data_IF_341725234732
#
_entry.id   IF_341725234732
#
_cell.length_a   1.000
_cell.length_b   1.000
_cell.length_c   1.000
_cell.angle_alpha   90.00
_cell.angle_beta   90.00
_cell.angle_gamma   90.00
#
_symmetry.space_group_name_H-M   'P 1'
#
loop_
_entity.id
_entity.type
_entity.pdbx_description
1 polymer ?
#
# COMPACT_ATOMS: atom_id res chain seq x y z
N UNK A 1 -6.89 -28.01 -15.61
CA UNK A 1 -8.00 -27.70 -14.50
C UNK A 1 -7.84 -25.86 -14.64
N UNK A 2 -8.75 -25.14 -14.06
CA UNK A 2 -9.06 -23.81 -13.61
C UNK A 2 -7.89 -23.46 -12.72
N UNK A 3 -7.48 -22.96 -12.81
CA UNK A 3 -6.30 -22.54 -11.17
C UNK A 3 -6.35 -20.63 -11.06
N UNK A 4 -6.14 -20.55 -10.10
CA UNK A 4 -5.90 -18.80 -9.56
C UNK A 4 -4.66 -18.64 -8.89
N UNK A 5 -4.16 -17.24 -9.20
CA UNK A 5 -2.93 -16.83 -8.33
C UNK A 5 -2.97 -16.08 -7.70
N UNK A 6 -2.39 -15.85 -6.59
CA UNK A 6 -2.44 -14.49 -5.63
C UNK A 6 -1.08 -13.97 -5.05
N UNK A 7 -0.67 -12.99 -5.26
CA UNK A 7 0.81 -12.90 -4.69
C UNK A 7 0.54 -11.14 -4.04
N UNK A 8 1.10 -11.17 -2.51
CA UNK A 8 1.13 -10.33 -1.67
C UNK A 8 2.36 -9.98 -1.68
N UNK A 9 2.99 -8.56 -1.51
CA UNK A 9 4.10 -8.30 -0.73
C UNK A 9 4.10 -7.33 0.30
N UNK A 10 4.58 -7.71 1.58
CA UNK A 10 5.09 -6.79 2.79
C UNK A 10 6.65 -6.09 2.34
N UNK A 11 6.34 -4.88 2.81
CA UNK A 11 8.09 -4.37 2.94
C UNK A 11 8.08 -3.22 3.96
N UNK A 12 8.87 -3.46 4.78
CA UNK A 12 9.63 -2.73 5.56
C UNK A 12 9.21 -2.66 7.55
N UNK A 13 8.70 -1.92 8.16
CA UNK A 13 8.47 -3.06 9.74
C UNK A 13 10.14 -2.95 10.38
N UNK A 14 10.05 -3.96 11.29
CA UNK A 14 11.18 -4.37 11.72
C UNK A 14 12.10 -5.68 11.46
N UNK A 15 11.35 -5.76 9.48
CA UNK A 15 12.17 -6.75 8.70
C UNK A 15 13.62 -6.39 8.42
N UNK A 16 14.09 -7.41 8.71
CA UNK A 16 15.68 -7.07 8.41
C UNK A 16 16.88 -6.93 6.41
N UNK A 17 17.01 -6.03 6.59
CA UNK A 17 17.40 -5.50 5.20
C UNK A 17 18.95 -6.37 4.69
N UNK A 18 19.11 -7.42 5.56
CA UNK A 18 20.31 -7.71 4.81
C UNK A 18 20.44 -9.44 5.04
N UNK A 19 18.95 -9.78 5.11
CA UNK A 19 19.09 -10.97 4.96
C UNK A 19 18.22 -11.46 3.44
N UNK A 20 18.02 -12.84 3.34
CA UNK A 20 17.15 -13.23 2.01
C UNK A 20 15.64 -12.94 2.13
N UNK A 21 14.88 -12.60 0.96
CA UNK A 21 13.35 -12.27 1.39
C UNK A 21 12.57 -13.38 2.09
N UNK A 22 11.06 -13.30 2.97
CA UNK A 22 10.16 -14.78 3.25
C UNK A 22 9.87 -14.89 2.43
N UNK A 23 9.76 -15.91 1.74
CA UNK A 23 8.36 -16.66 0.93
C UNK A 23 7.56 -17.14 1.70
N UNK A 24 6.18 -17.00 2.11
CA UNK A 24 5.03 -17.46 2.11
C UNK A 24 4.34 -18.19 0.99
N UNK A 25 3.96 -19.40 1.35
CA UNK A 25 3.63 -20.69 0.27
C UNK A 25 2.59 -20.93 0.69
N UNK A 26 1.66 -20.95 -0.13
CA UNK A 26 -0.06 -21.47 0.24
C UNK A 26 -0.56 -22.20 -0.98
N UNK A 27 -1.41 -23.52 -1.06
CA UNK A 27 -1.99 -24.33 -2.19
C UNK A 27 -3.23 -23.91 -1.60
N UNK A 28 -4.42 -24.21 -2.32
CA UNK A 28 -5.67 -24.36 -1.37
C UNK A 28 -5.93 -23.51 0.02
N UNK A 29 -4.98 -22.49 0.48
CA UNK A 29 -5.66 -21.65 1.63
C UNK A 29 -4.46 -22.84 2.78
N UNK A 30 -3.52 -24.06 1.99
CA UNK A 30 -2.69 -24.70 3.01
C UNK A 30 -1.48 -24.32 3.12
N UNK A 31 -0.65 -23.43 4.26
CA UNK A 31 0.52 -23.53 3.85
C UNK A 31 1.36 -24.43 3.76
N UNK A 32 2.23 -24.30 3.00
CA UNK A 32 3.40 -25.32 2.40
C UNK A 32 4.94 -24.71 3.12
N UNK A 33 5.18 -25.46 4.44
CA UNK A 33 6.58 -25.38 5.16
C UNK A 33 7.28 -25.68 4.98
N UNK A 34 7.47 -27.10 4.15
CA UNK A 34 8.86 -27.57 3.67
C UNK A 34 8.87 -27.72 2.49
N UNK A 35 10.20 -28.13 2.20
CA UNK A 35 10.57 -28.62 0.44
C UNK A 35 10.53 -26.88 -0.16
N UNK A 36 11.30 -25.84 0.24
CA UNK A 36 10.86 -24.44 -0.51
C UNK A 36 11.60 -24.61 -1.63
N UNK A 37 12.72 -25.59 -1.72
CA UNK A 37 13.85 -25.31 -2.39
C UNK A 37 13.05 -26.01 -4.28
N UNK A 38 12.26 -26.76 -4.07
CA UNK A 38 11.95 -28.01 -5.22
C UNK A 38 10.42 -27.40 -5.27
N UNK A 39 9.85 -25.89 -5.06
CA UNK A 39 8.15 -25.60 -5.11
C UNK A 39 8.51 -24.70 -6.09
N UNK A 40 7.61 -25.15 -7.15
CA UNK A 40 7.42 -23.64 -8.09
C UNK A 40 7.38 -22.27 -7.83
N UNK A 41 6.67 -22.18 -6.74
CA UNK A 41 6.02 -20.98 -5.71
C UNK A 41 7.58 -20.17 -5.74
N UNK A 42 8.40 -21.03 -4.81
CA UNK A 42 9.47 -19.77 -4.48
C UNK A 42 10.54 -19.91 -5.80
N UNK A 43 10.78 -20.73 -6.74
CA UNK A 43 11.25 -20.95 -7.93
C UNK A 43 10.22 -20.05 -8.89
N UNK A 44 9.41 -19.30 -8.83
CA UNK A 44 8.84 -18.21 -9.51
C UNK A 44 9.04 -17.17 -8.81
N UNK A 45 9.36 -17.11 -7.83
CA UNK A 45 10.06 -15.74 -6.89
C UNK A 45 11.30 -15.90 -7.33
N UNK A 46 12.58 -17.13 -7.22
CA UNK A 46 13.56 -16.65 -7.33
C UNK A 46 14.06 -16.29 -9.01
N UNK A 47 13.30 -16.48 -9.82
CA UNK A 47 13.38 -16.04 -11.01
C UNK A 47 13.03 -14.66 -11.61
N UNK A 48 12.00 -13.98 -10.88
CA UNK A 48 11.61 -12.68 -11.17
C UNK A 48 13.03 -11.75 -10.98
N UNK A 49 13.62 -10.83 -11.36
CA UNK A 49 14.57 -9.62 -11.86
C UNK A 49 14.11 -8.59 -10.83
N UNK A 50 14.42 -8.52 -9.53
CA UNK A 50 13.85 -8.08 -8.56
C UNK A 50 14.45 -6.18 -8.15
N UNK A 51 15.90 -6.48 -8.93
CA UNK A 51 16.91 -5.53 -8.67
C UNK A 51 16.04 -4.36 -9.75
N UNK A 52 14.78 -4.55 -10.32
CA UNK A 52 14.25 -3.56 -11.57
C UNK A 52 13.06 -3.02 -10.43
N UNK A 53 13.10 -3.69 -9.52
CA UNK A 53 11.87 -3.41 -7.87
C UNK A 53 12.14 -2.63 -7.05
N UNK A 54 13.49 -2.92 -6.53
CA UNK A 54 13.90 -1.74 -5.52
C UNK A 54 14.49 -2.93 -5.14
N UNK A 55 14.53 -4.27 -4.49
CA UNK A 55 15.61 -5.29 -3.79
C UNK A 55 16.78 -5.31 -4.15
N UNK A 56 17.43 -5.72 -3.67
CA UNK A 56 19.14 -6.61 -3.93
C UNK A 56 19.11 -7.80 -4.32
N UNK A 57 19.45 -8.47 -4.99
CA UNK A 57 19.52 -9.99 -5.72
C UNK A 57 21.13 -9.71 -6.58
N UNK A 58 22.06 -10.38 -5.54
CA UNK A 58 23.83 -10.93 -5.49
C UNK A 58 23.34 -11.72 -7.02
N UNK A 59 23.73 -11.28 -8.24
CA UNK A 59 24.34 -12.40 -9.08
C UNK A 59 22.77 -12.21 -9.70
N UNK A 60 21.93 -11.95 -9.58
CA UNK A 60 20.59 -11.67 -10.39
C UNK A 60 19.75 -13.14 -10.75
N UNK A 61 20.19 -14.05 -9.43
CA UNK A 61 19.51 -15.48 -9.63
C UNK A 61 19.55 -15.70 -8.04
N UNK A 62 18.22 -16.19 -7.86
CA UNK A 62 18.20 -17.26 -6.51
C UNK A 62 17.32 -15.74 -5.35
N UNK A 63 16.69 -16.21 -4.69
CA UNK A 63 16.14 -15.07 -3.49
C UNK A 63 16.75 -13.69 -3.52
N UNK A 64 15.99 -12.41 -3.55
CA UNK A 64 16.51 -11.31 -3.03
C UNK A 64 16.77 -11.23 -1.89
N UNK A 65 17.07 -9.93 -2.02
CA UNK A 65 17.47 -9.43 -0.04
C UNK A 65 17.02 -8.31 -0.01
N UNK A 66 16.78 -8.26 1.58
CA UNK A 66 15.61 -6.91 1.67
C UNK A 66 14.69 -7.02 3.02
N UNK A 67 14.13 -6.09 3.18
CA UNK A 67 12.88 -6.11 4.18
C UNK A 67 11.77 -6.29 3.85
N UNK A 68 11.76 -7.41 2.98
CA UNK A 68 10.43 -7.75 2.55
C UNK A 68 9.78 -9.61 2.79
N UNK A 69 8.44 -9.14 2.82
CA UNK A 69 8.33 -10.97 2.81
C UNK A 69 7.08 -10.72 1.19
N UNK A 70 7.18 -12.01 0.47
CA UNK A 70 6.58 -12.57 -0.59
C UNK A 70 5.65 -13.44 -0.02
N UNK A 71 4.14 -13.26 0.25
CA UNK A 71 3.06 -14.43 -0.40
C UNK A 71 2.99 -14.71 -1.13
N UNK A 72 2.71 -16.43 -1.59
CA UNK A 72 2.03 -16.64 -3.26
C UNK A 72 0.78 -18.17 -3.06
N UNK A 73 -0.04 -17.50 -3.15
CA UNK A 73 -0.83 -18.66 -3.17
C UNK A 73 -1.30 -18.97 -4.35
N UNK A 74 -1.49 -20.18 -4.48
CA UNK A 74 -2.19 -21.05 -5.70
C UNK A 74 -3.02 -22.20 -5.26
N UNK A 75 -4.23 -21.21 -6.46
CA UNK A 75 -5.87 -22.01 -6.05
C UNK A 75 -5.83 -22.96 -6.97
N UNK A 76 -6.51 -24.07 -6.94
CA UNK A 76 -6.75 -25.30 -8.07
C UNK A 76 -7.92 -26.48 -7.87
N UNK A 77 -8.96 -26.71 -8.53
CA UNK A 77 -9.69 -27.80 -8.38
C UNK A 77 -8.45 -29.36 -8.16
N UNK A 78 -7.10 -28.72 -8.67
CA UNK A 78 -6.33 -30.07 -8.85
C UNK A 78 -4.96 -29.59 -8.89
N UNK A 79 -4.49 -29.56 -8.05
CA UNK A 79 -3.33 -28.48 -7.45
C UNK A 79 -1.81 -29.66 -8.10
N UNK A 80 -1.04 -29.31 -8.75
CA UNK A 80 -0.07 -30.38 -9.26
C UNK A 80 1.20 -30.44 -8.19
N UNK A 81 1.22 -31.40 -7.07
CA UNK A 81 1.75 -31.48 -5.97
C UNK A 81 3.38 -32.67 -6.89
N UNK A 82 4.66 -32.23 -5.99
CA UNK A 82 5.84 -32.91 -6.51
C UNK A 82 5.61 -34.30 -5.66
N UNK A 83 4.74 -34.36 -4.45
CA UNK A 83 4.69 -35.55 -4.07
C UNK A 83 3.30 -35.89 -3.41
N UNK A 84 2.73 -37.35 -3.00
CA UNK A 84 1.63 -37.57 -2.24
C UNK A 84 1.49 -36.56 -0.68
N UNK A 85 2.83 -36.41 0.45
CA UNK A 85 2.83 -35.31 1.03
C UNK A 85 2.32 -33.92 0.77
N UNK A 86 1.87 -33.44 -0.66
CA UNK A 86 1.90 -31.88 -0.37
C UNK A 86 2.46 -31.02 0.05
N UNK A 87 3.82 -31.33 -0.24
CA UNK A 87 4.97 -30.12 0.71
C UNK A 87 5.02 -29.14 -0.37
N UNK A 88 5.04 -29.48 -1.78
CA UNK A 88 5.75 -28.67 -2.87
C UNK A 88 4.67 -28.66 -3.95
N UNK A 89 4.39 -27.42 -4.69
CA UNK A 89 3.45 -27.38 -6.02
C UNK A 89 4.94 -27.69 -6.75
N UNK A 90 4.60 -28.79 -8.00
CA UNK A 90 5.49 -29.28 -9.36
C UNK A 90 5.20 -27.91 -10.50
N UNK A 91 6.46 -28.07 -10.89
CA UNK A 91 6.84 -26.54 -12.67
C UNK A 91 6.06 -27.60 -13.05
N UNK A 92 4.90 -26.45 -13.42
CA UNK A 92 4.30 -26.80 -14.78
C UNK A 92 4.32 -25.32 -15.59
N UNK A 93 4.58 -25.10 -16.80
CA UNK A 93 4.74 -24.22 -17.67
C UNK A 93 3.61 -23.09 -17.12
N UNK A 94 2.62 -23.60 -17.65
CA UNK A 94 0.99 -22.98 -17.83
C UNK A 94 1.53 -22.03 -16.41
N UNK A 95 1.19 -22.61 -14.89
CA UNK A 95 1.41 -22.06 -13.58
C UNK A 95 2.60 -21.00 -13.76
N UNK A 96 3.87 -21.14 -13.93
CA UNK A 96 5.02 -20.73 -13.61
C UNK A 96 4.89 -19.54 -14.56
N UNK A 97 4.04 -19.61 -15.62
CA UNK A 97 4.13 -18.28 -16.88
C UNK A 97 3.17 -17.21 -15.90
N UNK A 98 1.96 -17.68 -15.18
CA UNK A 98 1.09 -16.43 -14.48
C UNK A 98 1.64 -16.05 -13.06
N UNK A 99 2.43 -17.48 -12.37
CA UNK A 99 3.50 -16.77 -11.34
C UNK A 99 3.96 -15.57 -11.57
N UNK A 100 5.06 -15.59 -12.63
CA UNK A 100 5.99 -14.82 -13.43
C UNK A 100 5.17 -13.03 -13.50
N UNK A 101 3.63 -13.18 -14.39
CA UNK A 101 3.13 -12.28 -14.97
C UNK A 101 2.82 -11.30 -13.65
N UNK A 102 2.03 -12.16 -12.19
CA UNK A 102 1.17 -12.23 -11.20
C UNK A 102 2.56 -11.41 -10.17
N UNK A 103 4.09 -11.91 -10.14
CA UNK A 103 4.67 -11.21 -9.41
C UNK A 103 5.79 -10.31 -9.93
N UNK A 104 5.48 -9.90 -10.72
CA UNK A 104 5.85 -8.87 -12.00
C UNK A 104 4.93 -7.41 -11.56
N UNK A 105 3.79 -8.32 -11.86
CA UNK A 105 2.54 -7.03 -11.01
C UNK A 105 2.79 -6.24 -9.53
N UNK A 106 3.25 -7.24 -8.55
CA UNK A 106 2.63 -7.07 -7.18
C UNK A 106 4.62 -6.22 -7.21
N UNK A 107 5.84 -6.61 -8.01
CA UNK A 107 6.81 -5.84 -8.02
C UNK A 107 7.01 -4.39 -8.72
N UNK A 108 6.45 -4.09 -9.54
CA UNK A 108 5.80 -3.05 -9.99
C UNK A 108 5.21 -1.79 -8.51
N UNK A 109 3.94 -2.44 -8.46
CA UNK A 109 4.01 -1.80 -6.97
C UNK A 109 5.07 -1.32 -5.70
N UNK A 110 5.69 -2.90 -5.42
CA UNK A 110 6.88 -2.33 -4.84
C UNK A 110 7.44 -0.99 -5.14
N UNK A 111 8.22 -1.18 -6.15
CA UNK A 111 8.67 -0.22 -6.55
C UNK A 111 8.28 1.42 -7.06
N UNK A 112 7.24 1.38 -7.22
CA UNK A 112 6.39 2.91 -6.59
C UNK A 112 6.44 3.33 -5.09
N UNK A 113 6.36 2.24 -4.43
CA UNK A 113 6.27 2.68 -3.15
C UNK A 113 7.36 2.94 -2.47
N UNK A 114 8.49 2.25 -2.70
CA UNK A 114 10.29 2.57 -2.75
C UNK A 114 10.20 3.98 -3.49
N UNK A 115 10.08 4.58 -4.70
CA UNK A 115 10.55 5.80 -5.36
C UNK A 115 9.71 7.05 -4.58
N UNK A 116 8.43 6.77 -4.39
CA UNK A 116 7.26 7.27 -3.28
C UNK A 116 8.26 7.48 -1.55
N UNK A 117 8.58 6.77 -1.51
CA UNK A 117 9.62 6.87 0.06
C UNK A 117 10.78 7.22 -0.15
N UNK A 118 11.18 7.04 -1.53
CA UNK A 118 12.91 8.09 -1.39
C UNK A 118 12.78 9.37 -2.17
N UNK A 119 11.56 9.41 -2.99
CA UNK A 119 11.58 11.18 -2.95
C UNK A 119 11.04 11.85 -1.77
N UNK A 120 10.08 11.23 -0.60
CA UNK A 120 9.65 11.92 0.46
C UNK A 120 10.57 12.33 1.11
N UNK A 121 11.76 10.75 1.36
CA UNK A 121 12.74 11.41 2.39
C UNK A 121 13.46 12.79 1.70
N UNK A 122 14.10 12.71 0.40
CA UNK A 122 14.84 13.57 0.06
C UNK A 122 14.56 15.11 -0.28
N UNK A 123 12.87 15.18 -0.19
CA UNK A 123 12.04 16.21 -0.04
C UNK A 123 12.33 16.78 1.76
N UNK A 124 11.98 15.50 1.87
CA UNK A 124 11.81 16.31 4.10
C UNK A 124 13.02 16.55 4.15
N UNK A 125 14.18 16.21 3.94
CA UNK A 125 15.93 16.57 4.09
C UNK A 125 15.63 18.52 3.34
N UNK A 126 15.17 18.35 2.29
CA UNK A 126 15.20 19.89 1.78
C UNK A 126 14.07 20.81 2.37
N UNK A 127 13.76 19.86 2.99
CA UNK A 127 12.38 20.97 3.68
C UNK A 127 12.55 21.43 5.37
N UNK A 128 13.75 20.69 6.17
CA UNK A 128 14.62 20.99 6.94
C UNK A 128 15.96 21.90 6.87
N UNK A 129 16.37 22.07 5.53
CA UNK A 129 16.93 23.19 5.35
C UNK A 129 16.10 24.30 5.19
N UNK A 130 15.07 24.38 4.49
CA UNK A 130 14.54 25.11 4.64
C UNK A 130 13.49 25.70 5.68
N UNK A 131 13.20 25.37 6.28
CA UNK A 131 12.77 25.94 7.56
C UNK A 131 13.27 26.22 8.46
N UNK A 132 14.14 25.11 9.08
CA UNK A 132 14.85 25.48 10.21
C UNK A 132 16.38 25.70 9.85
N UNK A 133 17.02 25.34 9.01
CA UNK A 133 18.68 25.82 9.00
C UNK A 133 18.15 27.25 8.10
N UNK A 134 17.73 27.74 7.23
CA UNK A 134 17.55 28.69 6.36
C UNK A 134 17.53 30.12 7.48
N UNK A 135 15.89 30.16 8.78
CA UNK A 135 16.18 31.01 9.01
C UNK A 135 17.64 31.19 10.37
N UNK A 136 17.99 30.07 10.95
CA UNK A 136 19.14 30.22 11.47
C UNK A 136 20.57 30.78 10.85
N UNK A 137 21.01 30.37 9.78
CA UNK A 137 21.81 31.01 9.06
C UNK A 137 21.70 32.64 8.64
N UNK A 138 20.02 32.95 8.19
CA UNK A 138 19.90 34.16 8.08
C UNK A 138 19.50 35.23 9.52
N UNK A 139 19.33 34.90 10.72
CA UNK A 139 19.49 35.52 11.46
C UNK A 139 21.25 35.62 12.51
N UNK A 140 21.71 34.11 12.08
CA UNK A 140 22.94 34.24 12.79
C UNK A 140 23.87 35.29 12.01
N UNK A 141 23.85 35.16 10.57
CA UNK A 141 24.58 36.23 9.55
C UNK A 141 23.83 37.53 10.06
N UNK A 142 22.86 38.26 10.16
CA UNK A 142 22.32 39.18 10.58
C UNK A 142 22.95 39.38 12.00
N UNK A 143 22.95 39.19 12.51
CA UNK A 143 24.05 39.48 14.28
C UNK A 143 25.35 39.75 13.67
N UNK A 144 25.77 38.98 13.50
CA UNK A 144 27.72 39.34 13.05
C UNK A 144 27.66 40.11 11.91
N UNK A 145 26.79 40.59 11.40
CA UNK A 145 26.76 42.14 10.70
C UNK A 145 26.07 43.29 11.36
N UNK A 146 25.63 42.96 12.44
CA UNK A 146 24.94 43.79 13.22
C UNK A 146 23.77 44.49 11.93
N UNK A 147 22.54 43.38 11.20
CA UNK A 147 21.29 44.23 10.46
C UNK A 147 20.45 43.85 10.62
N UNK A 148 19.44 44.30 10.47
CA UNK A 148 17.79 43.27 10.18
C UNK A 148 17.97 41.80 9.48
N UNK A 149 17.04 40.86 9.85
CA UNK A 149 17.00 39.82 9.14
C UNK A 149 16.45 40.08 7.53
N UNK A 150 17.10 39.62 6.61
CA UNK A 150 16.00 39.84 5.85
C UNK A 150 15.38 38.70 5.33
N UNK A 151 13.88 39.21 4.49
CA UNK A 151 12.92 38.40 4.53
C UNK A 151 13.32 37.14 3.20
N UNK A 152 12.97 36.33 3.69
CA UNK A 152 13.45 34.97 3.37
C UNK A 152 12.53 34.46 2.04
N UNK A 153 11.37 35.02 1.96
CA UNK A 153 10.28 34.28 0.65
C UNK A 153 10.84 34.12 -0.30
N UNK A 154 11.34 35.42 -0.66
CA UNK A 154 11.71 34.93 -2.51
C UNK A 154 13.00 33.78 -2.95
N UNK A 155 13.98 33.69 -1.05
CA UNK A 155 14.95 32.43 -1.48
C UNK A 155 14.17 30.88 -0.79
N UNK A 156 13.33 31.09 -0.49
CA UNK A 156 12.80 29.52 -0.24
C UNK A 156 11.98 29.32 -1.24
N UNK A 157 11.23 30.42 -1.98
CA UNK A 157 10.59 30.07 -2.93
C UNK A 157 11.52 29.28 -4.44
N UNK A 158 12.23 30.08 -4.60
CA UNK A 158 13.38 29.63 -5.39
C UNK A 158 14.14 28.18 -5.12
N UNK A 159 14.43 27.84 -4.12
CA UNK A 159 15.09 26.52 -3.74
C UNK A 159 13.86 25.51 -3.74
N UNK A 160 12.64 25.79 -3.36
CA UNK A 160 11.68 24.64 -3.16
C UNK A 160 11.48 24.76 -4.12
N UNK A 161 10.26 25.07 -4.93
CA UNK A 161 9.52 25.86 -6.48
C UNK A 161 8.41 24.99 -6.45
N UNK A 162 7.59 24.61 -5.09
CA UNK A 162 6.73 23.35 -5.20
C UNK A 162 5.25 23.14 -4.31
N UNK A 163 4.38 22.78 -4.10
CA UNK A 163 3.68 22.99 -3.67
C UNK A 163 3.79 21.81 -2.61
N UNK A 164 3.94 22.01 -1.35
CA UNK A 164 4.25 21.05 -0.38
C UNK A 164 3.32 20.19 0.42
N UNK A 165 2.59 19.18 0.47
CA UNK A 165 1.54 18.60 0.94
C UNK A 165 2.62 17.67 2.62
N UNK A 166 1.94 18.65 3.80
CA UNK A 166 2.65 16.97 4.82
C UNK A 166 1.24 16.80 5.46
N UNK A 167 1.89 15.65 6.52
CA UNK A 167 0.97 15.06 7.44
C UNK A 167 1.13 14.85 8.75
N UNK A 168 0.71 15.34 9.49
CA UNK A 168 0.63 15.17 11.04
C UNK A 168 -0.40 14.10 11.81
N UNK A 169 -0.05 12.73 11.98
CA UNK A 169 -0.84 12.20 12.83
C UNK A 169 -0.71 12.08 14.05
N UNK A 170 -1.38 11.98 15.03
CA UNK A 170 -1.50 12.16 16.73
C UNK A 170 -2.63 11.08 17.11
N UNK A 171 -1.90 10.45 17.44
CA UNK A 171 -3.00 9.16 18.44
C UNK A 171 -3.17 9.00 19.66
N UNK A 172 -4.34 9.59 19.95
CA UNK A 172 -4.93 9.52 21.71
C UNK A 172 -4.96 8.14 22.22
N UNK A 173 -3.96 7.48 23.36
CA UNK A 173 -4.44 5.92 23.66
C UNK A 173 -5.64 6.08 24.56
N UNK A 174 -6.10 6.83 25.04
CA UNK A 174 -7.27 7.29 26.25
C UNK A 174 -8.57 7.35 25.28
N UNK A 175 -8.59 7.71 24.09
CA UNK A 175 -9.85 7.99 23.60
C UNK A 175 -9.72 6.98 22.07
N UNK A 176 -8.96 6.12 21.97
CA UNK A 176 -8.52 5.60 20.93
C UNK A 176 -9.12 6.44 19.59
N UNK A 177 -8.15 7.43 19.34
CA UNK A 177 -9.06 8.29 18.34
C UNK A 177 -7.25 8.77 17.47
N UNK A 178 -7.47 9.25 16.01
CA UNK A 178 -6.60 9.87 15.47
C UNK A 178 -6.70 11.23 15.09
N UNK A 179 -5.99 11.76 15.38
CA UNK A 179 -6.21 12.98 14.94
C UNK A 179 -5.21 13.18 14.02
N UNK A 180 -5.21 14.13 13.01
CA UNK A 180 -4.84 13.81 11.38
C UNK A 180 -4.93 15.04 10.88
N UNK A 181 -3.98 15.64 10.41
CA UNK A 181 -3.91 17.38 10.23
C UNK A 181 -2.88 17.23 9.19
N UNK A 182 -3.71 17.46 8.07
CA UNK A 182 -2.76 17.70 6.56
C UNK A 182 -2.56 18.92 6.34
N UNK A 183 -1.26 19.60 5.75
CA UNK A 183 -0.80 20.79 5.90
C UNK A 183 0.03 21.19 4.24
N UNK A 184 -1.02 21.75 3.30
CA UNK A 184 -0.67 22.55 2.35
C UNK A 184 0.04 23.32 2.56
N UNK A 185 1.39 23.75 2.08
CA UNK A 185 2.17 25.20 2.04
C UNK A 185 2.60 25.15 0.76
N UNK A 186 2.32 26.03 -0.40
CA UNK A 186 2.91 26.97 -1.09
C UNK A 186 3.85 27.67 -1.84
N UNK A 187 5.00 26.53 -1.85
CA UNK A 187 6.39 27.53 -1.97
C UNK A 187 6.73 27.31 -3.35
N UNK A 188 5.82 27.92 -3.84
CA UNK A 188 5.81 28.27 -5.84
C UNK A 188 5.70 30.16 -5.88
N UNK A 189 6.09 30.46 -6.81
CA UNK A 189 6.10 32.26 -6.64
C UNK A 189 5.04 32.17 -7.22
N UNK A 190 3.74 32.04 -7.94
CA UNK A 190 2.82 32.45 -8.18
C UNK A 190 1.45 31.61 -7.35
N UNK A 191 0.35 32.12 -6.65
CA UNK A 191 -0.71 31.49 -6.29
C UNK A 191 -1.30 29.95 -7.21
N UNK A 192 -1.52 29.38 -6.50
CA UNK A 192 -1.50 27.62 -6.79
C UNK A 192 -3.30 27.27 -6.20
N UNK A 193 -3.98 27.34 -7.67
CA UNK A 193 -5.28 26.33 -6.75
C UNK A 193 -5.05 24.84 -7.48
N UNK A 194 -5.63 23.78 -5.77
CA UNK A 194 -5.63 22.21 -6.20
C UNK A 194 -6.82 22.01 -5.47
N UNK A 195 -6.91 20.51 -5.77
CA UNK A 195 -7.87 20.11 -5.04
C UNK A 195 -6.83 18.79 -4.47
N UNK A 196 -7.63 18.45 -2.96
CA UNK A 196 -6.83 17.07 -2.49
C UNK A 196 -7.89 16.01 -1.97
N UNK A 197 -7.53 15.28 -2.32
CA UNK A 197 -8.29 13.58 -2.43
C UNK A 197 -7.72 12.82 -1.00
N UNK A 198 -8.86 12.27 -0.56
CA UNK A 198 -8.14 11.46 1.08
C UNK A 198 -8.65 9.95 0.30
N UNK A 199 -8.43 8.80 0.63
CA UNK A 199 -8.83 7.49 0.69
C UNK A 199 -8.61 7.40 2.16
N UNK A 200 -9.47 7.16 3.21
CA UNK A 200 -9.67 6.31 4.36
C UNK A 200 -9.95 4.54 3.96
N UNK A 201 -9.09 3.82 4.91
CA UNK A 201 -9.41 2.64 5.22
C UNK A 201 -11.33 2.20 5.37
N UNK A 202 -11.13 0.90 4.47
CA UNK A 202 -12.84 0.87 4.37
C UNK A 202 -13.18 0.39 5.94
N UNK A 203 -14.82 0.93 6.30
CA UNK A 203 -15.67 0.60 7.13
C UNK A 203 -15.27 1.76 8.01
N UNK A 204 -14.49 2.94 7.37
CA UNK A 204 -13.61 4.09 9.01
C UNK A 204 -14.86 5.78 8.16
N UNK A 205 -15.40 6.33 8.86
CA UNK A 205 -15.94 7.58 8.99
C UNK A 205 -15.09 8.54 9.65
N UNK A 206 -14.50 9.73 9.21
CA UNK A 206 -14.52 10.66 10.15
C UNK A 206 -15.25 11.13 11.02
N UNK A 207 -14.84 11.49 11.85
CA UNK A 207 -16.18 12.17 13.25
C UNK A 207 -16.34 13.53 12.78
N UNK A 208 -15.01 14.17 12.65
CA UNK A 208 -15.04 15.45 12.45
C UNK A 208 -14.10 15.51 11.74
N UNK A 209 -13.85 16.70 10.49
CA UNK A 209 -13.18 17.41 9.50
C UNK A 209 -13.43 18.88 9.43
N UNK A 210 -12.58 19.56 9.28
CA UNK A 210 -12.17 20.71 9.17
C UNK A 210 -11.52 21.14 8.04
N UNK A 211 -11.15 22.36 6.94
CA UNK A 211 -12.59 22.60 6.60
C UNK A 211 -13.44 21.45 5.76
N UNK A 212 -14.61 22.02 6.07
CA UNK A 212 -16.04 20.81 5.55
C UNK A 212 -15.39 20.53 3.77
N UNK A 213 -15.49 19.07 3.46
CA UNK A 213 -15.39 18.51 2.15
C UNK A 213 -16.19 19.14 1.15
N UNK A 214 -15.72 19.30 -0.19
CA UNK A 214 -16.55 18.87 -1.25
C UNK A 214 -17.74 17.81 -1.30
N UNK A 215 -16.68 16.78 -1.34
CA UNK A 215 -17.70 15.55 -1.81
C UNK A 215 -17.03 14.46 -0.69
N UNK A 216 -18.02 13.78 0.08
CA UNK A 216 -17.65 12.20 0.72
C UNK A 216 -18.53 11.24 -0.06
N UNK A 217 -17.69 10.12 0.08
CA UNK A 217 -18.24 9.37 -0.83
C UNK A 217 -18.38 8.17 0.27
N UNK A 218 -19.28 7.19 0.63
CA UNK A 218 -19.49 6.06 1.26
C UNK A 218 -18.24 5.05 1.22
N UNK A 219 -17.50 5.39 0.10
CA UNK A 219 -16.44 4.06 -0.06
C UNK A 219 -15.20 4.57 0.32
N UNK A 220 -15.11 5.67 1.92
CA UNK A 220 -14.47 6.02 2.06
C UNK A 220 -13.24 7.21 1.36
N UNK A 221 -13.52 7.47 0.32
CA UNK A 221 -12.91 9.16 -0.92
C UNK A 221 -13.82 10.25 -0.23
N UNK A 222 -12.74 11.03 -0.07
CA UNK A 222 -12.80 12.78 0.70
C UNK A 222 -11.85 13.40 -0.58
N UNK A 223 -12.93 14.71 -0.97
CA UNK A 223 -12.42 15.40 -1.65
C UNK A 223 -12.29 17.09 -0.82
N UNK A 224 -11.77 17.32 -1.16
CA UNK A 224 -11.85 18.93 -0.73
C UNK A 224 -10.88 19.88 -1.72
N UNK A 225 -11.90 20.77 -2.45
CA UNK A 225 -11.60 21.98 -3.37
C UNK A 225 -10.64 23.30 -2.97
N UNK A 226 -9.40 22.55 -2.85
CA UNK A 226 -8.94 24.16 -2.23
C UNK A 226 -9.12 25.33 -3.22
N UNK A 227 -9.14 26.48 -2.24
CA UNK A 227 -8.99 27.98 -2.82
C UNK A 227 -7.72 27.85 -3.19
N UNK A 228 -7.01 29.38 -3.89
CA UNK A 228 -6.25 29.69 -4.31
C UNK A 228 -5.34 30.01 -2.84
N UNK A 229 -4.06 29.06 -2.55
CA UNK A 229 -3.33 29.75 -1.66
C UNK A 229 -2.01 30.20 -2.51
N UNK A 230 -1.82 31.14 -1.70
CA UNK A 230 -1.41 32.54 -2.16
C UNK A 230 0.37 31.64 -2.04
N UNK A 231 1.46 32.80 -2.74
CA UNK A 231 3.01 32.32 -2.29
C UNK A 231 3.30 32.67 -1.09
N UNK A 232 4.22 31.33 -0.46
CA UNK A 232 4.46 31.00 1.21
C UNK A 232 3.08 30.91 2.08
N UNK A 233 2.10 30.60 1.37
CA UNK A 233 0.98 30.67 2.43
C UNK A 233 0.76 29.27 2.26
N UNK A 234 0.22 28.98 3.75
CA UNK A 234 -0.82 27.89 4.17
C UNK A 234 -1.86 27.24 4.17
N UNK A 235 -2.54 26.48 3.68
CA UNK A 235 -3.85 26.00 3.58
C UNK A 235 -3.69 24.68 4.79
N UNK A 236 -4.71 24.31 5.93
CA UNK A 236 -4.63 23.39 6.47
C UNK A 236 -6.35 22.16 7.19
N UNK A 237 -5.68 21.41 6.95
CA UNK A 237 -7.42 20.11 7.19
C UNK A 237 -7.30 19.68 7.78
N UNK A 238 -7.99 19.31 9.08
CA UNK A 238 -7.55 18.83 10.58
C UNK A 238 -8.97 17.34 9.94
N UNK A 239 -8.86 16.03 10.33
CA UNK A 239 -10.01 15.31 10.52
C UNK A 239 -9.75 14.52 12.20
N UNK A 240 -10.47 13.64 11.98
CA UNK A 240 -10.44 12.54 13.81
C UNK A 240 -11.09 11.37 12.88
N UNK A 241 -10.15 10.64 12.76
CA UNK A 241 -10.85 8.95 13.10
C UNK A 241 -11.06 8.38 14.44
N UNK A 242 -11.63 7.40 14.24
CA UNK A 242 -12.10 6.14 16.06
C UNK A 242 -11.92 4.87 15.40
N UNK A 243 -11.64 4.38 16.32
CA UNK A 243 -11.96 2.64 15.87
C UNK A 243 -10.61 2.15 15.04
N UNK A 244 -9.61 2.50 15.12
CA UNK A 244 -8.56 1.89 14.64
C UNK A 244 -7.57 2.25 15.82
N UNK A 245 -6.78 0.95 16.20
CA UNK A 245 -5.43 1.11 16.72
C UNK A 245 -4.70 1.73 16.34
N UNK A 246 -2.96 2.43 17.13
CA UNK A 246 -2.19 3.22 16.68
C UNK A 246 -1.30 2.47 15.32
N UNK A 247 -1.16 1.30 15.31
CA UNK A 247 -0.75 0.46 14.04
C UNK A 247 -1.20 0.17 12.81
N UNK A 248 -2.49 0.40 12.61
CA UNK A 248 -3.36 0.78 12.11
C UNK A 248 -3.37 1.72 10.72
N UNK A 249 -2.88 2.80 11.53
CA UNK A 249 -3.17 4.04 10.96
C UNK A 249 -1.99 4.67 10.75
N UNK A 250 -1.03 4.54 10.18
CA UNK A 250 0.42 5.10 10.45
C UNK A 250 0.56 6.45 8.91
N UNK A 251 0.00 6.05 7.90
CA UNK A 251 -0.09 6.94 6.59
C UNK A 251 -1.63 7.37 6.08
N UNK A 252 -1.86 8.28 5.58
CA UNK A 252 -2.98 8.34 4.80
C UNK A 252 -2.66 8.65 3.19
N UNK A 253 -3.64 8.35 2.44
CA UNK A 253 -3.24 7.66 0.60
C UNK A 253 -4.26 9.15 0.36
N UNK A 254 -3.13 10.42 -0.04
CA UNK A 254 -3.28 11.04 -0.25
C UNK A 254 -2.99 11.54 -1.67
N UNK A 255 -4.25 12.19 -2.52
CA UNK A 255 -4.24 12.32 -4.32
C UNK A 255 -3.92 13.67 -4.27
N UNK A 256 -3.86 14.08 -5.86
CA UNK A 256 -3.80 16.08 -6.12
C UNK A 256 -4.77 15.83 -7.00
N UNK A 257 -5.41 17.18 -8.00
CA UNK A 257 -5.96 17.20 -8.84
C UNK A 257 -5.91 18.61 -9.39
N UNK A 258 -6.40 19.45 -10.32
CA UNK A 258 -6.09 20.32 -10.81
C UNK A 258 -4.76 21.23 -10.62
N UNK A 259 -3.61 20.76 -10.45
CA UNK A 259 -2.76 21.21 -10.45
C UNK A 259 -1.34 19.99 -11.44
N UNK A 260 -0.13 20.27 -11.99
CA UNK A 260 0.84 19.69 -12.43
C UNK A 260 1.38 19.28 -11.22
N UNK A 261 1.15 17.29 -11.55
CA UNK A 261 2.03 16.52 -10.22
C UNK A 261 2.71 16.53 -9.84
N UNK A 262 4.27 17.52 -11.01
CA UNK A 262 5.36 17.41 -10.79
C UNK A 262 5.81 18.57 -10.01
N UNK A 263 4.74 19.51 -9.72
CA UNK A 263 4.83 20.46 -8.79
C UNK A 263 4.62 20.22 -7.32
N UNK A 264 4.07 18.83 -7.45
CA UNK A 264 3.24 18.96 -5.53
C UNK A 264 4.22 17.59 -4.95
N UNK A 265 4.51 17.51 -3.95
CA UNK A 265 5.08 16.76 -3.10
C UNK A 265 4.26 16.49 -1.70
N UNK A 266 4.41 14.92 -1.46
CA UNK A 266 3.72 14.76 -0.70
C UNK A 266 1.77 14.13 -0.99
N UNK A 267 1.59 13.92 -1.95
CA UNK A 267 0.49 13.98 -2.62
C UNK A 267 1.04 13.43 -4.09
N UNK A 268 -0.49 11.95 -4.39
CA UNK A 268 0.31 11.38 -5.61
C UNK A 268 -0.72 12.05 -6.77
N UNK A 269 -0.17 12.20 -7.79
CA UNK A 269 -1.42 12.45 -9.01
C UNK A 269 -2.98 11.45 -8.83
N UNK A 270 -4.21 12.20 -9.21
CA UNK A 270 -5.27 11.50 -8.92
C UNK A 270 -5.41 10.18 -10.09
N UNK A 271 -5.48 9.37 -9.46
CA UNK A 271 -5.86 7.97 -10.41
C UNK A 271 -6.72 7.85 -11.62
N UNK A 272 -6.42 7.77 -12.56
CA UNK A 272 -7.71 7.69 -13.64
C UNK A 272 -9.01 6.79 -13.27
N UNK A 273 -8.48 5.80 -12.61
CA UNK A 273 -9.85 4.71 -12.09
C UNK A 273 -9.82 5.44 -10.73
N UNK A 274 -10.31 6.57 -10.15
CA UNK A 274 -10.66 7.09 -9.06
C UNK A 274 -12.28 6.90 -9.06
N UNK A 275 -13.01 7.31 -9.72
CA UNK A 275 -14.29 6.71 -9.71
C UNK A 275 -14.77 5.16 -9.75
N UNK A 276 -13.65 4.35 -9.99
CA UNK A 276 -14.35 3.00 -10.00
C UNK A 276 -14.53 2.64 -8.66
N UNK A 277 -15.30 2.44 -8.04
CA UNK A 277 -15.63 1.59 -6.60
C UNK A 277 -14.85 -0.16 -6.90
N UNK A 278 -13.94 -0.23 -6.15
CA UNK A 278 -13.19 -1.61 -6.18
C UNK A 278 -13.99 -2.84 -5.59
N UNK A 279 -15.14 -2.42 -4.70
CA UNK A 279 -15.82 -3.34 -4.36
C UNK A 279 -16.92 -3.43 -4.86
N UNK A 280 -17.23 -3.24 -6.02
CA UNK A 280 -18.16 -3.39 -7.35
C UNK A 280 -17.48 -4.66 -8.09
N UNK A 281 -16.05 -4.84 -8.40
CA UNK A 281 -15.15 -5.69 -8.93
C UNK A 281 -15.02 -6.92 -8.10
N UNK A 282 -15.14 -6.94 -6.20
CA UNK A 282 -15.28 -8.22 -5.81
C UNK A 282 -16.15 -8.48 -5.48
N UNK A 283 -16.63 -8.81 -6.49
CA UNK A 283 -18.02 -9.99 -6.08
C UNK A 283 -18.44 -10.57 -4.87
N UNK A 284 -19.44 -10.28 -4.37
CA UNK A 284 -19.56 -11.14 -3.43
C UNK A 284 -19.69 -13.00 -3.69
N UNK A 285 -18.46 -13.22 -3.34
CA UNK A 285 -18.55 -14.90 -2.74
C UNK A 285 -19.87 -14.69 -1.62
N UNK A 286 -20.51 -15.17 -2.00
CA UNK A 286 -21.88 -15.69 -1.10
C UNK A 286 -21.25 -16.87 -0.20
N UNK A 287 -20.88 -17.10 0.79
CA UNK A 287 -20.51 -18.43 1.35
C UNK A 287 -20.79 -20.05 0.75
N UNK A 288 -20.35 -20.66 -0.15
CA UNK A 288 -20.76 -21.45 -0.51
C UNK A 288 -21.59 -22.37 0.82
N UNK A 289 -22.81 -22.52 0.26
CA UNK A 289 -24.04 -23.20 1.14
C UNK A 289 -23.23 -24.46 1.76
N UNK A 290 -23.39 -25.21 3.03
CA UNK A 290 -22.97 -26.02 3.52
C UNK A 290 -23.52 -27.15 2.75
N UNK A 291 -22.87 -27.96 2.52
CA UNK A 291 -22.90 -29.59 1.63
C UNK A 291 -24.04 -29.48 2.72
N UNK A 292 -25.67 -30.25 2.23
CA UNK A 292 -26.64 -30.85 2.99
C UNK A 292 -25.86 -32.41 3.43
N UNK A 293 -25.87 -32.39 4.86
CA UNK A 293 -25.19 -34.18 4.86
C UNK A 293 -26.37 -34.92 3.85
N UNK A 294 -26.21 -35.91 3.27
CA UNK A 294 -26.50 -36.37 2.42
C UNK A 294 -27.05 -37.75 3.73
N UNK A 295 -28.11 -38.23 3.87
CA UNK A 295 -28.36 -38.76 4.57
C UNK A 295 -27.97 -40.58 4.74
N UNK A 296 -27.57 -41.05 5.49
CA UNK A 296 -27.25 -42.63 5.51
C UNK A 296 -28.54 -42.97 5.14
N UNK A 297 -27.93 -43.77 3.78
CA UNK A 297 -28.74 -44.75 3.43
C UNK A 297 -28.34 -46.54 4.32
N UNK A 298 -29.41 -46.40 4.93
CA UNK A 298 -29.90 -47.39 5.77
C UNK A 298 -29.90 -48.93 4.88
N UNK A 299 -29.03 -49.78 4.87
CA UNK A 299 -29.01 -51.01 4.35
C UNK A 299 -29.55 -52.33 5.27
N UNK A 300 -30.71 -52.51 5.22
CA UNK A 300 -31.07 -53.40 6.53
C UNK A 300 -32.32 -54.66 5.26
N UNK A 301 -31.55 -55.51 5.27
CA UNK A 301 -32.65 -56.81 5.05
C UNK A 301 -34.15 -56.85 3.90
N UNK A 302 -33.57 -57.51 2.94
CA UNK A 302 -34.39 -58.19 2.43
C UNK A 302 -33.92 -59.57 2.61
N UNK A 303 -34.57 -60.65 3.48
CA UNK A 303 -34.63 -62.00 3.38
C UNK A 303 -35.27 -62.61 2.23
N UNK A 304 -34.55 -63.10 1.77
CA UNK A 304 -35.09 -64.10 0.43
C UNK A 304 -35.99 -65.44 0.98
N UNK A 305 -37.34 -65.28 0.62
CA UNK A 305 -38.26 -66.38 1.44
C UNK A 305 -37.92 -67.15 -0.10
N UNK A 306 -37.11 -68.28 0.06
CA UNK A 306 -37.31 -69.31 -1.06
C UNK A 306 -38.39 -70.26 -0.49
N UNK A 307 -39.43 -70.16 -1.80
CA UNK A 307 -40.53 -71.36 -1.15
C UNK A 307 -40.56 -72.41 -2.43
N UNK A 308 -40.68 -73.50 -1.91
CA UNK A 308 -40.37 -74.95 -2.56
C UNK A 308 -41.86 -74.73 -2.76
N UNK A 309 -42.08 -75.29 -4.32
CA UNK A 309 -42.75 -75.98 -5.21
C UNK A 309 -42.27 -76.52 -6.67
#
# INVERSE_FOLDING_TARGET
NPFQVEVGIVYGGDLPPDQPIEVLRFANRVPLLYQAGGCALTQAVANVDWRRYGLEQRGGQGLPFGPAIVLVHLCSTKVPYTSESKEAVATADEIMTELDLALKEAGRRLKTHLTKKAHRAKTKEKFEIVQLILPRIADKSAKIVNKKVPVLDATITKIMGVVWVDEDIAYDKKQKRHTVTLNVHNFTAAGKKLNLHLLLPRGIAPKSIDPKPAEVRDDGKITWELKRIDSVAKASISFVLEGLDEAEYDESDIYVSGINPGLVIGAEPLPGDWELNYAEFEGEEAPAAEPEEEGEIDYDETEEALDDE
#
